data_IF_645495011362
#
_entry.id   IF_645495011362
#
_cell.length_a   1.000
_cell.length_b   1.000
_cell.length_c   1.000
_cell.angle_alpha   90.00
_cell.angle_beta   90.00
_cell.angle_gamma   90.00
#
_symmetry.space_group_name_H-M   'P 1'
#
loop_
_entity.id
_entity.type
_entity.pdbx_description
1 polymer ?
#
# COMPACT_ATOMS: atom_id res chain seq x y z
N UNK A 1 -10.11 17.18 4.36
CA UNK A 1 -9.85 18.21 3.68
C UNK A 1 -11.08 19.46 3.45
N UNK A 2 -12.02 18.17 2.15
CA UNK A 2 -13.49 18.58 1.47
C UNK A 2 -14.45 19.17 2.51
N UNK A 3 -14.80 19.01 3.95
CA UNK A 3 -15.59 19.16 4.72
C UNK A 3 -15.67 20.41 5.07
N UNK A 4 -14.20 20.98 5.20
CA UNK A 4 -13.53 22.26 6.17
C UNK A 4 -13.54 23.27 4.98
N UNK A 5 -13.44 23.41 3.68
CA UNK A 5 -13.31 24.33 2.60
C UNK A 5 -14.82 25.55 2.68
N UNK A 6 -15.54 25.16 2.66
CA UNK A 6 -16.90 26.01 3.15
C UNK A 6 -17.08 26.33 3.99
N UNK A 7 -16.12 26.46 5.06
CA UNK A 7 -16.10 27.29 6.68
C UNK A 7 -14.92 27.38 6.96
N UNK A 8 -13.85 27.41 6.80
CA UNK A 8 -12.95 28.01 6.80
C UNK A 8 -11.97 28.92 5.52
N UNK A 9 -12.37 28.55 4.68
CA UNK A 9 -12.10 29.13 3.31
C UNK A 9 -10.89 28.32 2.84
N UNK A 10 -10.82 28.24 1.52
CA UNK A 10 -9.35 27.24 0.98
C UNK A 10 -8.23 27.49 1.51
N UNK A 11 -8.05 29.01 1.65
CA UNK A 11 -6.21 29.73 1.69
C UNK A 11 -5.98 29.50 3.30
N UNK A 12 -6.87 29.11 4.06
CA UNK A 12 -6.53 28.54 5.83
C UNK A 12 -6.41 27.39 5.95
N UNK A 13 -6.45 26.90 5.44
CA UNK A 13 -6.61 25.03 5.33
C UNK A 13 -4.93 24.73 5.27
N UNK A 14 -4.53 23.87 6.22
CA UNK A 14 -3.60 23.19 5.78
C UNK A 14 -2.98 21.91 6.65
N UNK A 15 -2.49 20.75 5.61
CA UNK A 15 -2.14 19.63 6.35
C UNK A 15 -1.67 19.80 7.49
N UNK A 16 -2.44 18.88 8.46
CA UNK A 16 -1.82 18.16 9.59
C UNK A 16 -0.69 17.41 9.94
N UNK A 17 0.56 17.88 9.87
CA UNK A 17 2.23 17.61 9.79
C UNK A 17 2.06 15.96 10.15
N UNK A 18 2.60 15.00 9.68
CA UNK A 18 2.34 13.74 9.28
C UNK A 18 3.41 13.12 10.81
N UNK A 19 3.51 12.42 11.67
CA UNK A 19 4.08 12.33 12.86
C UNK A 19 4.23 13.47 14.05
N UNK A 20 3.62 13.73 13.91
CA UNK A 20 2.80 15.17 15.18
C UNK A 20 1.86 14.66 15.59
N UNK A 21 1.62 15.50 17.11
CA UNK A 21 0.31 15.72 17.28
C UNK A 21 0.09 16.98 17.83
N UNK A 22 -1.26 17.86 18.27
CA UNK A 22 -1.54 19.15 18.49
C UNK A 22 -1.64 19.36 20.21
N UNK A 23 -0.56 20.39 20.49
CA UNK A 23 -1.19 20.55 22.02
C UNK A 23 -1.63 22.44 22.46
N UNK A 24 -2.52 22.38 22.69
CA UNK A 24 -3.03 23.98 22.61
C UNK A 24 -1.71 24.79 23.43
N UNK A 25 -0.97 24.17 24.48
CA UNK A 25 0.06 25.43 24.70
C UNK A 25 0.81 25.32 23.88
N UNK A 26 1.53 24.32 23.27
CA UNK A 26 2.60 23.81 22.59
C UNK A 26 2.79 23.66 21.00
N UNK A 27 1.32 24.22 20.71
CA UNK A 27 1.38 23.84 18.87
C UNK A 27 1.68 22.20 18.77
N UNK A 28 2.13 22.29 17.23
CA UNK A 28 2.37 20.93 16.97
C UNK A 28 3.62 20.45 17.58
N UNK A 29 3.56 18.74 18.13
CA UNK A 29 4.86 18.59 18.29
C UNK A 29 5.37 17.21 17.71
N UNK A 30 6.28 17.16 17.02
CA UNK A 30 6.69 15.92 16.57
C UNK A 30 7.18 14.94 17.55
N UNK A 31 6.51 13.63 17.16
CA UNK A 31 7.01 12.43 17.91
C UNK A 31 7.40 11.65 17.49
N UNK A 32 7.69 11.87 16.39
CA UNK A 32 8.17 10.63 14.97
C UNK A 32 9.48 11.07 14.49
N UNK A 33 10.79 10.58 15.08
CA UNK A 33 11.49 10.92 14.38
C UNK A 33 12.82 9.49 14.37
N UNK A 34 12.65 9.05 13.32
CA UNK A 34 13.63 7.45 13.11
C UNK A 34 14.93 8.05 12.67
N UNK A 35 16.01 7.35 13.53
CA UNK A 35 17.20 7.39 13.22
C UNK A 35 17.95 7.64 12.09
N UNK A 36 17.17 6.65 10.92
CA UNK A 36 17.49 6.36 10.22
C UNK A 36 17.22 7.75 9.19
N UNK A 37 16.88 8.85 8.89
CA UNK A 37 16.73 10.36 8.65
C UNK A 37 18.10 10.10 8.15
N UNK A 38 18.90 9.95 9.35
CA UNK A 38 20.59 10.59 8.99
C UNK A 38 21.01 9.30 8.46
N UNK A 39 21.63 9.77 7.43
CA UNK A 39 22.16 8.74 6.35
C UNK A 39 23.76 7.98 7.28
N UNK A 40 23.95 9.09 8.48
CA UNK A 40 25.07 8.23 8.50
C UNK A 40 24.95 7.61 9.82
N UNK A 41 23.94 7.06 10.42
CA UNK A 41 23.34 5.87 11.12
C UNK A 41 23.31 4.89 10.05
N UNK A 42 23.87 4.66 8.96
CA UNK A 42 23.90 3.67 8.25
C UNK A 42 24.97 2.68 8.31
N UNK A 43 25.62 2.36 9.49
CA UNK A 43 26.62 1.44 10.00
C UNK A 43 26.48 0.21 9.95
N UNK A 44 25.54 -0.38 10.18
CA UNK A 44 24.65 -2.14 10.38
C UNK A 44 25.65 -2.40 9.18
N UNK A 45 25.56 -3.54 8.85
CA UNK A 45 26.19 -4.45 7.78
C UNK A 45 24.82 -4.87 7.33
N UNK A 46 24.61 -5.33 5.67
CA UNK A 46 23.38 -5.60 5.48
C UNK A 46 22.87 -7.28 5.90
N UNK A 47 21.95 -7.26 6.53
CA UNK A 47 21.31 -8.41 6.84
C UNK A 47 19.93 -8.50 6.30
N UNK A 48 20.08 -9.42 5.01
CA UNK A 48 18.80 -9.99 4.19
C UNK A 48 17.80 -10.41 5.05
N UNK A 49 18.51 -11.38 6.02
CA UNK A 49 16.90 -12.01 6.52
C UNK A 49 16.05 -11.22 7.78
N UNK A 50 17.13 -10.04 8.24
CA UNK A 50 16.08 -9.29 8.85
C UNK A 50 15.59 -8.40 8.09
N UNK A 51 16.18 -7.80 6.71
CA UNK A 51 14.52 -7.61 5.88
C UNK A 51 13.63 -8.10 5.61
N UNK A 52 14.04 -9.39 5.28
CA UNK A 52 12.99 -10.38 4.66
C UNK A 52 12.05 -10.59 5.77
N UNK A 53 12.71 -10.70 6.92
CA UNK A 53 11.25 -11.29 8.17
C UNK A 53 10.49 -9.49 8.22
N UNK A 54 11.46 -8.40 8.54
CA UNK A 54 10.89 -7.67 9.29
C UNK A 54 9.56 -6.95 7.36
N UNK A 55 9.83 -7.07 6.70
CA UNK A 55 8.89 -6.91 5.45
C UNK A 55 7.87 -8.15 5.62
N UNK A 56 7.79 -9.48 6.32
CA UNK A 56 6.82 -10.24 6.45
C UNK A 56 6.06 -9.80 7.44
N UNK A 57 6.77 -9.63 8.52
CA UNK A 57 5.85 -9.51 9.85
C UNK A 57 5.09 -7.95 9.78
N UNK A 58 6.27 -6.65 8.89
CA UNK A 58 4.99 -5.32 8.33
C UNK A 58 3.53 -6.28 7.39
N UNK A 59 3.82 -6.81 6.66
CA UNK A 59 2.56 -7.79 6.13
C UNK A 59 1.81 -8.21 7.09
N UNK A 60 1.76 -9.26 7.92
CA UNK A 60 1.23 -9.75 8.92
C UNK A 60 0.37 -9.26 9.51
N UNK A 61 1.22 -8.15 10.24
CA UNK A 61 0.21 -7.05 10.71
C UNK A 61 -0.64 -6.26 10.10
N UNK A 62 -0.82 -6.41 8.95
CA UNK A 62 -1.76 -5.65 8.22
C UNK A 62 -2.95 -6.36 7.77
N UNK A 63 -2.57 -7.59 8.27
CA UNK A 63 -3.64 -8.80 7.62
C UNK A 63 -5.15 -8.84 8.56
N UNK A 64 -5.15 -8.40 10.07
CA UNK A 64 -6.17 -8.01 10.81
C UNK A 64 -7.32 -7.16 10.54
N UNK A 65 -8.35 -8.09 9.94
CA UNK A 65 -9.83 -7.50 9.38
C UNK A 65 -10.59 -8.78 9.70
N UNK A 66 -12.15 -8.12 10.31
CA UNK A 66 -12.92 -8.23 10.47
C UNK A 66 -14.04 -8.68 9.26
N UNK A 67 -13.79 -8.17 8.12
CA UNK A 67 -14.11 -8.33 6.69
C UNK A 67 -13.36 -8.60 6.04
N UNK A 68 -13.69 -9.42 4.84
CA UNK A 68 -12.91 -9.94 3.78
C UNK A 68 -11.83 -8.59 3.11
N UNK A 69 -10.57 -9.60 2.95
CA UNK A 69 -9.65 -8.95 2.77
C UNK A 69 -9.17 -8.87 1.01
N UNK A 70 -8.99 -7.97 0.39
CA UNK A 70 -8.24 -8.13 -1.01
C UNK A 70 -6.93 -7.48 -1.19
N UNK A 71 -6.13 -7.66 -2.38
CA UNK A 71 -5.03 -7.39 -2.45
C UNK A 71 -5.33 -6.28 -4.18
N UNK A 72 -4.54 -5.28 -3.85
CA UNK A 72 -4.33 -4.58 -5.30
C UNK A 72 -2.74 -5.50 -5.93
N UNK A 73 -2.95 -5.82 -7.06
CA UNK A 73 -1.95 -6.11 -8.11
C UNK A 73 -1.76 -5.42 -9.33
N UNK A 74 -0.31 -5.02 -9.22
CA UNK A 74 0.20 -4.27 -10.49
C UNK A 74 0.72 -5.50 -11.29
N UNK A 75 1.44 -6.57 -10.57
CA UNK A 75 2.58 -7.23 -11.31
C UNK A 75 3.87 -6.86 -11.25
N UNK A 76 3.94 -5.62 -10.70
CA UNK A 76 5.08 -5.51 -10.40
C UNK A 76 6.39 -5.75 -9.25
N UNK A 77 7.41 -5.80 -8.58
CA UNK A 77 7.84 -5.76 -7.78
C UNK A 77 7.30 -6.23 -6.49
N UNK A 78 7.21 -5.04 -6.22
CA UNK A 78 6.73 -4.73 -4.81
C UNK A 78 5.60 -5.43 -3.98
N UNK A 79 4.35 -5.00 -5.29
CA UNK A 79 2.94 -5.58 -5.38
C UNK A 79 3.23 -7.17 -5.31
N UNK A 80 3.50 -7.61 -5.67
CA UNK A 80 4.14 -9.64 -6.12
C UNK A 80 4.68 -9.61 -4.51
N UNK A 81 5.60 -8.82 -4.23
CA UNK A 81 6.05 -9.13 -2.80
C UNK A 81 4.88 -9.38 -1.79
N UNK A 82 4.24 -8.14 -1.62
CA UNK A 82 3.31 -7.78 -0.79
C UNK A 82 2.07 -9.03 -0.65
N UNK A 83 1.98 -9.18 -2.00
CA UNK A 83 0.03 -9.91 -2.41
C UNK A 83 0.96 -11.55 -1.99
N UNK A 84 2.05 -11.84 -2.48
CA UNK A 84 2.69 -12.87 -2.07
C UNK A 84 2.78 -13.79 -0.53
N UNK A 85 3.21 -12.64 -0.18
CA UNK A 85 3.46 -12.85 1.56
C UNK A 85 2.09 -12.73 2.01
N UNK A 86 1.23 -11.63 1.67
CA UNK A 86 -0.48 -12.16 2.04
C UNK A 86 -1.22 -13.58 1.76
N UNK A 87 -0.85 -13.71 0.88
CA UNK A 87 -1.95 -14.53 -0.35
C UNK A 87 -1.58 -16.32 0.17
N UNK A 88 0.03 -16.10 0.80
CA UNK A 88 0.61 -17.51 1.93
C UNK A 88 0.23 -17.46 2.91
N UNK A 89 0.00 -16.50 3.98
CA UNK A 89 -0.62 -16.25 4.90
C UNK A 89 -2.35 -16.35 5.57
N UNK A 90 -2.65 -15.46 4.50
CA UNK A 90 -4.11 -16.04 4.31
C UNK A 90 -4.86 -17.42 3.89
N UNK A 91 -3.90 -18.30 2.70
CA UNK A 91 -4.04 -19.88 2.58
C UNK A 91 -3.89 -20.56 3.93
N UNK A 92 -2.54 -20.48 4.64
CA UNK A 92 -2.46 -21.13 5.72
C UNK A 92 -3.44 -20.81 6.75
N UNK A 93 -4.29 -19.97 6.93
CA UNK A 93 -5.54 -19.97 7.64
C UNK A 93 -6.74 -20.33 6.66
N UNK A 94 -6.77 -21.06 5.90
CA UNK A 94 -7.55 -21.64 4.83
C UNK A 94 -8.54 -20.53 4.57
N UNK A 95 -7.60 -19.35 4.13
CA UNK A 95 -8.61 -18.33 3.20
C UNK A 95 -7.82 -18.19 1.97
N UNK A 96 -9.03 -17.78 0.60
CA UNK A 96 -8.36 -17.53 -0.39
C UNK A 96 -8.47 -15.97 -0.77
N UNK A 97 -7.29 -15.75 -0.58
CA UNK A 97 -7.64 -14.23 -1.41
C UNK A 97 -8.36 -13.73 -2.70
N UNK A 98 -8.43 -12.50 -2.70
CA UNK A 98 -9.11 -11.71 -4.16
C UNK A 98 -8.29 -11.34 -4.51
N UNK A 99 -7.75 -11.11 -5.50
CA UNK A 99 -6.82 -9.98 -6.30
C UNK A 99 -7.45 -9.48 -7.29
N UNK A 100 -6.94 -8.14 -7.28
CA UNK A 100 -7.17 -7.44 -8.07
C UNK A 100 -6.66 -6.44 -9.18
N UNK A 101 -6.32 -5.90 -10.44
CA UNK A 101 -6.06 -5.56 -11.11
C UNK A 101 -6.53 -4.27 -11.75
N UNK A 102 -6.54 -3.16 -12.18
CA UNK A 102 -6.68 -1.97 -13.20
C UNK A 102 -5.60 -1.23 -14.19
N UNK A 103 -6.35 -1.98 -15.96
CA UNK A 103 -5.82 -1.37 -17.35
C UNK A 103 -6.50 -0.90 -18.07
N UNK A 104 -5.75 -0.59 -19.18
CA UNK A 104 -7.12 -0.04 -20.33
C UNK A 104 -7.66 -0.96 -21.07
N UNK A 105 -6.61 -2.07 -21.26
CA UNK A 105 -7.07 -3.34 -22.30
C UNK A 105 -6.09 -4.10 -21.31
N UNK A 106 -6.60 -5.49 -22.47
CA UNK A 106 -6.14 -7.06 -21.97
C UNK A 106 -4.76 -7.28 -22.07
N UNK A 107 -4.14 -6.68 -22.86
CA UNK A 107 -2.76 -6.26 -23.57
C UNK A 107 -1.99 -5.57 -22.43
N UNK A 108 -2.63 -4.76 -21.66
CA UNK A 108 -1.68 -3.53 -20.95
C UNK A 108 -0.32 -4.71 -19.90
N UNK A 109 0.63 -4.08 -20.15
CA UNK A 109 1.53 -4.70 -19.59
C UNK A 109 1.18 -5.08 -18.28
N UNK A 110 0.76 -3.96 -17.28
CA UNK A 110 0.64 -4.33 -16.09
C UNK A 110 -0.30 -5.48 -15.90
N UNK A 111 -1.36 -6.03 -16.40
CA UNK A 111 -2.51 -6.95 -16.47
C UNK A 111 -1.74 -8.07 -16.55
N UNK A 112 -1.18 -8.36 -17.70
CA UNK A 112 -0.53 -9.81 -18.62
C UNK A 112 0.41 -10.13 -17.08
N UNK A 113 1.44 -8.84 -16.43
CA UNK A 113 2.38 -9.36 -15.18
C UNK A 113 1.35 -9.77 -14.24
N UNK A 114 0.19 -8.86 -14.00
CA UNK A 114 -0.53 -9.18 -12.40
C UNK A 114 -1.56 -10.62 -12.60
N UNK A 115 -1.59 -11.12 -13.89
CA UNK A 115 -2.24 -12.36 -14.45
C UNK A 115 -1.28 -13.20 -14.11
N UNK A 116 -0.21 -13.32 -14.62
CA UNK A 116 0.94 -14.63 -13.89
C UNK A 116 1.54 -14.63 -12.59
N UNK A 117 1.35 -13.76 -11.52
CA UNK A 117 1.15 -13.33 -10.30
C UNK A 117 0.56 -14.14 -10.00
N UNK A 118 -1.05 -13.87 -9.92
CA UNK A 118 -2.37 -13.89 -9.49
C UNK A 118 -2.39 -15.57 -9.29
N UNK A 119 -1.97 -16.09 -11.06
CA UNK A 119 -1.74 -17.73 -11.36
C UNK A 119 -0.68 -18.21 -10.22
N UNK A 120 0.21 -17.42 -9.94
CA UNK A 120 1.45 -18.33 -9.14
C UNK A 120 1.52 -18.00 -7.84
N UNK A 121 0.49 -17.14 -7.26
CA UNK A 121 0.16 -17.12 -5.65
C UNK A 121 -0.97 -17.82 -5.50
N UNK A 122 -1.89 -18.50 -6.74
CA UNK A 122 -3.36 -18.76 -6.34
C UNK A 122 -4.63 -18.03 -5.75
N UNK A 123 -4.66 -16.67 -6.22
CA UNK A 123 -5.22 -15.87 -5.70
C UNK A 123 -6.89 -16.00 -6.67
N UNK A 124 -8.21 -15.24 -6.08
CA UNK A 124 -9.18 -15.46 -6.83
C UNK A 124 -8.91 -14.18 -7.72
N UNK A 125 -8.19 -14.14 -9.20
CA UNK A 125 -8.32 -12.52 -9.86
C UNK A 125 -9.26 -12.08 -10.30
N UNK A 126 -9.44 -10.42 -10.26
CA UNK A 126 -9.76 -9.65 -11.16
C UNK A 126 -9.61 -8.50 -11.75
N UNK A 127 -9.25 -8.49 -13.30
CA UNK A 127 -9.05 -7.73 -13.66
C UNK A 127 -9.91 -6.30 -13.94
N UNK A 128 -9.72 -5.15 -13.79
CA UNK A 128 -10.91 -4.29 -14.03
C UNK A 128 -10.41 -3.24 -14.85
N UNK A 129 -11.14 -3.16 -16.28
CA UNK A 129 -11.11 -2.09 -17.91
C UNK A 129 -11.51 -0.77 -17.01
N UNK A 130 -10.79 -0.36 -18.26
CA UNK A 130 -11.44 1.02 -18.46
C UNK A 130 -11.01 2.04 -19.41
N UNK A 131 -11.99 2.50 -20.17
CA UNK A 131 -11.08 3.85 -21.58
C UNK A 131 -11.08 4.88 -21.30
N UNK A 132 -10.14 5.46 -21.91
CA UNK A 132 -9.73 6.73 -21.71
C UNK A 132 -11.18 8.08 -22.78
N UNK A 133 -11.55 8.21 -22.08
CA UNK A 133 -12.70 9.27 -22.77
C UNK A 133 -12.17 10.90 -23.13
N UNK A 134 -11.97 10.54 -24.60
CA UNK A 134 -11.06 11.50 -25.12
C UNK A 134 -12.55 12.54 -25.44
N UNK A 135 -12.01 13.89 -24.88
CA UNK A 135 -12.74 15.09 -25.10
C UNK A 135 -12.93 15.28 -26.51
N UNK A 136 -13.29 15.49 -27.69
CA UNK A 136 -13.70 15.92 -28.70
C UNK A 136 -14.22 16.97 -28.62
N UNK A 137 -13.44 18.56 -29.13
CA UNK A 137 -14.07 19.52 -28.62
C UNK A 137 -14.86 19.72 -29.99
#
# INVERSE_FOLDING_TARGET
>A
MKVFEDVCGRDTLSIFPPGHFFQPDRGFVKYYQPAWIDYRMATHELDLKLIHDTLVEAVIKRLMSDAPLGILLSGGLDSSLVSSIAAREMTRRGLVVHSFSIGVDHTSPDLIAARKVAKHIGTHHHEFHFSVQVRTH
#
